data_IF_808141200656
#
_entry.id   IF_808141200656
#
_cell.length_a   1.000
_cell.length_b   1.000
_cell.length_c   1.000
_cell.angle_alpha   90.00
_cell.angle_beta   90.00
_cell.angle_gamma   90.00
#
_symmetry.space_group_name_H-M   'P 1'
#
loop_
_entity.id
_entity.type
_entity.pdbx_description
1 polymer ?
#
# COMPACT_ATOMS: atom_id res chain seq x y z
N UNK A 1 -3.99 -32.94 -26.69
CA UNK A 1 -3.69 -31.73 -26.61
C UNK A 1 -3.20 -30.89 -25.24
N UNK A 2 -2.00 -31.08 -24.90
CA UNK A 2 -1.27 -30.47 -23.95
C UNK A 2 -0.79 -29.15 -24.18
N UNK A 3 -1.44 -28.63 -22.94
CA UNK A 3 -1.47 -27.18 -22.40
C UNK A 3 0.02 -26.83 -21.39
N UNK A 4 0.85 -27.07 -22.50
CA UNK A 4 2.15 -26.03 -21.65
C UNK A 4 2.02 -24.93 -20.87
N UNK A 5 1.75 -25.03 -19.72
CA UNK A 5 2.40 -24.37 -18.45
C UNK A 5 3.80 -23.35 -18.89
N UNK A 6 3.49 -22.50 -19.19
CA UNK A 6 4.59 -21.13 -19.70
C UNK A 6 5.23 -21.05 -18.19
N UNK A 7 5.46 -21.24 -17.32
CA UNK A 7 5.77 -20.59 -15.87
C UNK A 7 6.59 -19.35 -16.51
N UNK A 8 6.44 -18.06 -16.93
CA UNK A 8 7.32 -16.95 -16.65
C UNK A 8 8.37 -16.69 -15.55
N UNK A 9 9.38 -17.40 -15.38
CA UNK A 9 10.72 -17.56 -14.61
C UNK A 9 11.26 -16.07 -15.06
N UNK A 10 11.21 -14.96 -14.36
CA UNK A 10 11.26 -13.81 -14.19
C UNK A 10 12.61 -13.63 -13.24
N UNK A 11 13.59 -14.16 -14.04
CA UNK A 11 15.37 -13.76 -12.58
C UNK A 11 15.20 -12.73 -11.97
N UNK A 12 15.65 -12.60 -10.78
CA UNK A 12 15.50 -11.20 -10.17
C UNK A 12 17.16 -10.93 -10.06
N UNK A 13 16.91 -9.70 -11.12
CA UNK A 13 18.01 -8.80 -11.58
C UNK A 13 17.70 -8.12 -10.28
N UNK A 14 17.91 -8.24 -9.12
CA UNK A 14 18.17 -7.09 -8.12
C UNK A 14 19.59 -7.18 -7.54
N UNK A 15 19.99 -6.66 -7.23
CA UNK A 15 21.72 -6.51 -6.59
C UNK A 15 21.78 -6.50 -5.10
N UNK A 16 20.42 -6.54 -4.76
CA UNK A 16 20.18 -6.70 -3.77
C UNK A 16 20.02 -8.36 -3.68
N UNK A 17 20.94 -8.89 -2.75
CA UNK A 17 20.65 -10.22 -2.79
C UNK A 17 19.62 -10.68 -1.68
N UNK A 18 18.00 -10.70 -1.97
CA UNK A 18 17.05 -11.36 -0.81
C UNK A 18 17.04 -12.54 -0.11
N UNK A 19 17.29 -12.17 0.88
CA UNK A 19 17.34 -13.66 1.72
C UNK A 19 16.27 -14.40 1.72
N UNK A 20 16.50 -15.39 2.08
CA UNK A 20 14.88 -16.31 1.94
C UNK A 20 14.18 -15.71 3.07
N UNK A 21 13.22 -15.71 2.51
CA UNK A 21 11.30 -14.81 3.35
C UNK A 21 11.60 -16.47 4.22
N UNK A 22 12.00 -16.08 5.04
CA UNK A 22 11.14 -17.29 6.27
C UNK A 22 10.29 -16.64 7.28
N UNK A 23 8.89 -17.29 6.46
CA UNK A 23 7.39 -17.03 7.03
C UNK A 23 7.86 -18.02 8.32
N UNK A 24 8.32 -17.60 9.10
CA UNK A 24 8.66 -18.31 10.82
C UNK A 24 7.06 -18.70 11.35
N UNK A 25 6.28 -19.45 10.81
CA UNK A 25 5.21 -20.12 12.01
C UNK A 25 4.49 -19.93 13.40
N UNK A 26 4.09 -19.19 13.26
CA UNK A 26 3.48 -18.99 14.95
C UNK A 26 4.94 -18.31 15.63
N UNK A 27 5.09 -17.29 15.64
CA UNK A 27 5.49 -16.13 17.37
C UNK A 27 4.10 -15.59 17.65
N UNK A 28 3.66 -15.56 18.91
CA UNK A 28 2.36 -14.86 19.50
C UNK A 28 3.03 -13.34 19.23
N UNK A 29 2.25 -12.53 18.66
CA UNK A 29 2.38 -11.25 19.03
C UNK A 29 2.38 -10.61 20.55
N UNK A 30 3.40 -11.19 21.04
CA UNK A 30 3.31 -10.23 22.43
C UNK A 30 4.79 -9.75 21.97
N UNK A 31 4.95 -8.64 21.55
CA UNK A 31 6.38 -8.15 22.25
C UNK A 31 6.13 -7.75 23.29
N UNK A 32 7.07 -8.37 24.13
CA UNK A 32 7.22 -7.23 25.79
C UNK A 32 7.82 -6.08 25.49
N UNK A 33 7.12 -4.96 25.74
CA UNK A 33 7.74 -3.39 25.68
C UNK A 33 9.08 -3.85 26.71
N UNK A 34 10.20 -4.17 26.53
CA UNK A 34 11.25 -3.94 27.39
C UNK A 34 11.73 -2.50 27.18
N UNK A 35 10.75 -1.65 28.54
CA UNK A 35 11.59 -0.53 28.71
C UNK A 35 12.51 -0.51 29.70
N UNK A 36 13.87 -0.91 28.68
CA UNK A 36 15.63 -0.50 29.05
C UNK A 36 16.71 -0.17 28.64
N UNK A 37 16.35 1.57 28.76
CA UNK A 37 17.98 1.68 28.91
C UNK A 37 18.26 2.14 27.38
N UNK A 38 18.41 3.27 26.74
CA UNK A 38 19.44 3.46 25.93
C UNK A 38 18.98 4.69 25.38
N UNK A 39 18.07 5.56 26.04
CA UNK A 39 17.36 6.55 25.00
C UNK A 39 17.99 8.01 25.81
N UNK A 40 19.38 8.59 25.12
CA UNK A 40 20.01 9.84 25.21
C UNK A 40 18.78 11.04 25.20
N UNK A 41 18.41 12.11 25.91
CA UNK A 41 17.32 12.78 25.74
C UNK A 41 17.95 13.67 24.28
N UNK A 42 17.07 12.89 23.56
CA UNK A 42 16.85 13.58 22.69
C UNK A 42 16.55 14.84 22.21
N UNK A 43 17.53 16.48 22.21
CA UNK A 43 17.34 17.52 22.49
C UNK A 43 15.88 17.92 21.58
N UNK A 44 15.64 17.53 20.71
CA UNK A 44 14.49 17.84 20.05
C UNK A 44 14.37 17.27 18.56
N UNK A 45 12.83 16.06 18.53
CA UNK A 45 12.72 15.20 17.62
C UNK A 45 12.46 15.66 16.62
N UNK A 46 12.09 17.26 16.12
CA UNK A 46 11.16 17.64 14.95
C UNK A 46 12.22 18.56 14.27
N UNK A 47 13.41 18.78 14.87
CA UNK A 47 14.69 19.05 13.90
C UNK A 47 15.08 18.68 12.95
N UNK A 48 15.51 19.32 11.95
CA UNK A 48 16.24 19.17 10.75
C UNK A 48 17.36 18.10 10.70
N UNK A 49 17.55 17.27 10.99
CA UNK A 49 19.02 16.31 10.95
C UNK A 49 19.89 16.68 9.98
N UNK A 50 19.13 16.81 8.52
CA UNK A 50 19.72 17.04 7.06
C UNK A 50 18.78 17.44 6.16
N UNK A 51 19.21 18.13 5.26
CA UNK A 51 18.40 18.10 4.23
C UNK A 51 19.37 16.72 2.77
N UNK A 52 18.37 16.45 2.20
CA UNK A 52 19.39 15.90 1.10
C UNK A 52 18.12 15.58 -0.30
N UNK A 53 18.96 15.78 -1.28
CA UNK A 53 18.46 15.54 -2.92
C UNK A 53 17.59 14.42 -2.86
N UNK A 54 16.56 14.65 -3.37
CA UNK A 54 15.84 13.45 -4.24
C UNK A 54 16.90 12.24 -4.92
N UNK A 55 15.66 11.01 -4.94
CA UNK A 55 16.56 10.00 -5.82
C UNK A 55 15.02 10.10 -6.93
N UNK A 56 14.19 10.10 -6.82
CA UNK A 56 13.43 9.92 -8.48
C UNK A 56 13.38 11.36 -8.72
N UNK A 57 13.85 12.27 -8.15
CA UNK A 57 14.17 13.95 -9.07
C UNK A 57 14.36 13.80 -10.81
N UNK A 58 13.65 14.32 -11.33
CA UNK A 58 14.29 14.33 -13.12
C UNK A 58 14.72 15.78 -13.11
N UNK A 59 15.69 15.48 -13.63
CA UNK A 59 16.53 17.40 -13.91
C UNK A 59 16.01 18.46 -13.40
N UNK A 60 15.54 19.51 -13.47
CA UNK A 60 15.19 20.66 -12.72
C UNK A 60 14.46 20.27 -11.63
N UNK A 61 13.37 19.70 -11.54
CA UNK A 61 12.52 19.22 -10.15
C UNK A 61 13.20 18.76 -8.81
N UNK A 62 14.59 19.56 -8.82
CA UNK A 62 15.26 19.03 -7.73
C UNK A 62 14.46 19.34 -6.52
N UNK A 63 14.18 18.23 -6.13
CA UNK A 63 13.88 18.24 -4.42
C UNK A 63 14.44 17.96 -3.23
N UNK A 64 14.18 19.01 -2.43
CA UNK A 64 14.55 18.85 -1.47
C UNK A 64 14.54 18.38 -0.29
N UNK A 65 14.96 17.34 0.36
CA UNK A 65 13.62 16.46 1.52
C UNK A 65 14.29 16.59 2.71
N UNK A 66 14.05 17.40 3.96
CA UNK A 66 14.24 17.58 5.21
C UNK A 66 14.13 16.39 6.09
N UNK A 67 15.23 15.50 6.21
CA UNK A 67 15.47 14.49 7.27
C UNK A 67 15.46 15.01 8.70
N UNK A 68 14.57 14.60 9.62
CA UNK A 68 14.29 14.93 11.09
C UNK A 68 15.07 14.06 11.77
N UNK A 69 15.26 14.15 13.14
CA UNK A 69 15.60 13.71 13.95
C UNK A 69 14.88 12.58 14.65
N UNK A 70 13.90 12.88 14.33
CA UNK A 70 12.90 11.72 14.91
C UNK A 70 12.84 10.48 13.70
N UNK A 71 13.11 10.83 12.31
CA UNK A 71 13.04 9.62 11.54
C UNK A 71 14.75 9.06 11.67
N UNK A 72 15.55 9.94 11.98
CA UNK A 72 16.91 8.95 12.17
C UNK A 72 16.74 8.14 13.00
N UNK A 73 16.10 8.72 14.59
CA UNK A 73 15.42 8.05 15.69
C UNK A 73 15.03 6.62 15.06
N UNK A 74 13.83 6.92 14.19
CA UNK A 74 13.03 5.79 13.72
C UNK A 74 13.94 4.49 13.04
N UNK A 75 14.66 5.03 12.15
CA UNK A 75 15.94 4.05 11.25
C UNK A 75 16.78 3.61 12.44
N UNK A 76 17.32 3.75 13.34
CA UNK A 76 18.39 3.30 14.50
C UNK A 76 17.46 2.47 15.56
N UNK A 77 16.09 2.45 15.63
CA UNK A 77 15.88 1.59 16.26
C UNK A 77 14.79 0.74 15.61
N UNK A 78 14.19 -0.31 15.89
CA UNK A 78 13.60 -1.80 15.20
C UNK A 78 12.18 -0.47 14.50
N UNK A 79 11.87 -1.05 13.31
CA UNK A 79 12.11 -2.64 12.96
C UNK A 79 14.14 -2.45 12.00
N UNK A 80 14.02 -1.46 11.80
CA UNK A 80 15.24 -1.34 10.66
C UNK A 80 17.02 -1.48 11.39
N UNK A 81 16.88 -0.85 12.43
CA UNK A 81 18.00 -1.18 12.87
C UNK A 81 19.13 -0.66 12.61
N UNK A 82 19.35 0.15 11.69
CA UNK A 82 20.32 0.62 10.57
C UNK A 82 21.63 0.69 10.76
N UNK A 83 22.71 0.59 10.42
CA UNK A 83 24.08 0.53 10.84
C UNK A 83 24.88 2.31 10.06
N UNK A 84 25.85 2.63 10.87
CA UNK A 84 26.08 3.75 10.06
C UNK A 84 26.61 3.80 8.74
N UNK A 85 26.76 2.80 7.80
CA UNK A 85 26.97 2.79 6.68
C UNK A 85 25.79 2.88 5.69
N UNK A 86 24.54 2.35 6.20
CA UNK A 86 23.30 1.98 5.72
C UNK A 86 22.58 3.26 5.96
N UNK A 87 22.82 3.76 7.37
CA UNK A 87 22.25 5.36 7.49
C UNK A 87 22.89 5.95 6.82
N UNK A 88 24.39 6.60 6.44
CA UNK A 88 25.04 7.69 5.42
C UNK A 88 24.57 7.37 4.29
N UNK A 89 24.34 6.19 3.34
CA UNK A 89 23.82 5.62 2.47
C UNK A 89 22.52 6.54 2.16
N UNK A 90 21.61 6.40 3.05
CA UNK A 90 20.13 6.49 3.15
C UNK A 90 20.35 8.47 3.14
N UNK A 91 21.37 8.47 4.12
CA UNK A 91 21.45 10.60 4.13
C UNK A 91 22.06 10.81 3.32
N UNK A 92 22.42 10.19 1.87
CA UNK A 92 23.37 10.83 0.65
C UNK A 92 24.72 11.29 1.28
N UNK A 93 25.31 10.74 2.22
CA UNK A 93 26.54 11.68 2.70
C UNK A 93 27.90 10.32 1.50
N UNK A 94 28.72 11.73 1.26
CA UNK A 94 29.54 10.94 0.38
C UNK A 94 30.59 10.19 1.55
N UNK A 95 31.01 8.93 0.18
CA UNK A 95 32.01 8.04 1.24
C UNK A 95 33.19 8.79 1.53
N UNK A 96 33.82 9.00 3.10
CA UNK A 96 34.96 9.31 3.26
C UNK A 96 35.38 8.64 4.50
N UNK A 97 36.74 8.34 4.26
CA UNK A 97 37.81 7.79 5.58
C UNK A 97 37.13 7.63 6.83
N UNK A 98 36.51 8.50 7.10
CA UNK A 98 36.16 9.15 8.49
C UNK A 98 34.32 9.24 8.73
N UNK A 99 33.71 8.89 7.48
CA UNK A 99 32.20 9.34 7.27
C UNK A 99 31.43 8.55 8.58
N UNK A 100 31.96 7.28 8.87
CA UNK A 100 31.03 6.73 10.08
C UNK A 100 31.61 7.41 11.43
N UNK A 101 32.50 7.78 11.93
CA UNK A 101 33.08 7.86 12.98
C UNK A 101 32.32 9.87 13.13
N UNK A 102 32.38 10.58 11.84
CA UNK A 102 31.80 12.17 12.01
C UNK A 102 30.45 11.81 11.77
N UNK A 103 29.33 10.58 11.65
CA UNK A 103 28.23 10.23 11.58
C UNK A 103 27.66 10.35 13.45
N UNK A 104 28.74 9.49 13.72
CA UNK A 104 28.54 9.29 15.52
C UNK A 104 28.46 10.35 15.91
N UNK A 105 29.68 11.08 15.96
CA UNK A 105 30.04 12.18 16.39
C UNK A 105 28.96 13.68 16.29
N UNK A 106 28.08 13.53 15.58
CA UNK A 106 26.68 14.24 15.25
C UNK A 106 25.64 13.68 15.74
N UNK A 107 25.69 12.29 15.88
CA UNK A 107 24.44 11.54 16.59
C UNK A 107 24.44 11.44 17.91
N UNK A 108 25.60 11.90 18.45
CA UNK A 108 25.86 11.81 19.75
C UNK A 108 25.73 13.22 20.71
N UNK A 109 25.99 14.32 19.35
CA UNK A 109 25.49 15.71 19.91
C UNK A 109 23.68 15.80 19.92
N UNK A 110 22.94 15.06 19.32
CA UNK A 110 21.65 15.48 19.48
C UNK A 110 21.15 14.18 20.53
N UNK A 111 21.83 13.59 21.25
CA UNK A 111 21.53 12.66 22.03
C UNK A 111 21.24 11.46 21.45
N UNK A 112 21.62 11.07 20.18
CA UNK A 112 21.32 9.59 19.42
C UNK A 112 22.82 8.70 19.63
N UNK A 113 22.53 7.73 20.13
CA UNK A 113 23.46 6.81 20.28
C UNK A 113 23.67 5.76 19.14
N UNK A 114 24.91 6.05 18.27
CA UNK A 114 24.42 4.44 16.93
C UNK A 114 26.38 3.46 17.77
N UNK A 115 25.54 2.62 17.84
CA UNK A 115 27.19 1.38 18.36
C UNK A 115 27.96 0.88 17.71
N UNK A 116 29.06 1.11 17.44
CA UNK A 116 30.18 0.41 16.43
C UNK A 116 29.81 -1.11 16.75
N UNK A 117 30.12 -1.75 15.28
CA UNK A 117 29.77 -3.40 15.02
C UNK A 117 28.28 -3.88 15.12
N UNK A 118 27.90 -3.05 15.21
CA UNK A 118 25.90 -3.38 14.68
C UNK A 118 24.92 -4.11 13.75
N UNK A 119 24.68 -4.81 13.65
CA UNK A 119 23.94 -5.75 12.88
C UNK A 119 22.92 -5.75 12.07
N UNK A 120 22.67 -5.41 11.22
CA UNK A 120 21.33 -5.20 10.30
C UNK A 120 20.28 -6.00 11.00
N UNK A 121 18.92 -5.48 11.13
CA UNK A 121 17.72 -6.64 11.49
C UNK A 121 17.18 -7.00 10.63
N UNK A 122 16.29 -6.03 9.90
CA UNK A 122 15.69 -5.96 8.84
C UNK A 122 15.74 -6.48 7.54
N UNK A 123 15.57 -6.62 6.47
CA UNK A 123 15.90 -7.15 5.01
C UNK A 123 16.01 -5.38 4.71
N UNK A 124 16.86 -4.68 3.60
CA UNK A 124 16.90 -4.01 3.05
C UNK A 124 16.06 -4.22 1.32
N UNK A 125 15.23 -3.36 1.54
CA UNK A 125 14.54 -3.02 0.29
C UNK A 125 15.27 -1.94 -0.45
N UNK A 126 14.48 -1.41 -1.97
CA UNK A 126 14.20 -0.32 -2.17
C UNK A 126 13.54 0.79 -1.62
N UNK A 127 12.68 0.17 -0.88
CA UNK A 127 11.88 1.47 -0.03
C UNK A 127 13.38 1.91 1.23
N UNK A 128 14.04 0.80 1.59
CA UNK A 128 15.12 1.75 2.89
C UNK A 128 15.89 2.58 1.91
N UNK A 129 16.18 2.81 1.10
CA UNK A 129 16.83 3.96 0.23
C UNK A 129 15.91 5.30 0.02
N UNK A 130 14.88 5.33 0.51
CA UNK A 130 13.95 6.54 0.68
C UNK A 130 14.03 7.40 1.96
N UNK A 131 14.06 8.35 2.09
CA UNK A 131 13.45 9.18 2.77
C UNK A 131 12.57 8.96 3.16
N UNK A 132 11.81 9.32 4.56
CA UNK A 132 9.98 9.41 4.70
C UNK A 132 9.31 10.99 3.86
N UNK A 133 9.67 11.83 3.49
CA UNK A 133 9.77 13.11 2.82
C UNK A 133 9.23 12.35 1.34
N UNK A 134 10.32 11.52 1.14
CA UNK A 134 10.22 10.82 -0.58
C UNK A 134 9.14 9.72 -0.42
N UNK A 135 9.02 8.91 0.36
CA UNK A 135 8.04 8.14 0.19
C UNK A 135 6.93 8.28 0.55
N UNK A 136 6.44 9.59 1.12
CA UNK A 136 4.93 10.28 1.34
C UNK A 136 4.76 10.95 0.08
N UNK A 137 5.72 11.83 -0.85
CA UNK A 137 5.55 12.26 -2.06
C UNK A 137 5.23 10.94 -3.07
N UNK A 138 5.81 10.47 -3.09
CA UNK A 138 5.62 8.90 -4.19
C UNK A 138 4.65 8.31 -3.94
N UNK A 139 4.09 8.24 -2.93
CA UNK A 139 2.64 7.39 -2.77
C UNK A 139 1.40 8.58 -2.84
N UNK A 140 1.66 9.97 -3.04
CA UNK A 140 0.83 11.04 -3.16
C UNK A 140 0.88 11.03 -4.77
N UNK A 141 1.87 11.27 -5.50
CA UNK A 141 2.01 10.90 -6.66
C UNK A 141 1.25 9.76 -7.38
N UNK A 142 1.50 8.53 -6.65
CA UNK A 142 0.66 7.23 -7.00
C UNK A 142 -0.64 7.58 -7.22
N UNK A 143 -0.98 7.82 -5.86
CA UNK A 143 -2.44 8.07 -5.55
C UNK A 143 -3.25 9.70 -6.57
N UNK A 144 -2.48 10.42 -6.57
CA UNK A 144 -3.21 11.15 -7.98
C UNK A 144 -3.03 10.36 -9.64
N UNK A 145 -2.31 9.19 -9.99
CA UNK A 145 -2.45 8.40 -10.97
C UNK A 145 -3.79 7.42 -10.98
N UNK A 146 -4.00 6.75 -9.71
CA UNK A 146 -4.69 6.49 -9.92
C UNK A 146 -6.34 6.77 -9.65
N UNK A 147 -6.54 7.80 -9.31
CA UNK A 147 -7.27 8.90 -9.13
C UNK A 147 -7.78 9.13 -10.51
N UNK A 148 -6.48 9.85 -11.41
CA UNK A 148 -7.03 10.25 -12.54
C UNK A 148 -6.54 9.99 -13.96
N UNK A 149 -5.80 8.61 -13.95
CA UNK A 149 -5.64 7.88 -15.06
C UNK A 149 -6.03 6.30 -15.18
N UNK A 150 -6.30 6.16 -14.07
CA UNK A 150 -7.18 4.39 -13.72
C UNK A 150 -8.31 4.32 -14.75
N UNK A 151 -8.65 3.72 -15.57
CA UNK A 151 -9.64 3.49 -16.58
C UNK A 151 -11.00 2.50 -15.46
N UNK A 152 -11.39 3.36 -14.60
CA UNK A 152 -12.70 2.52 -13.97
C UNK A 152 -13.86 2.65 -14.72
N UNK A 153 -14.42 3.47 -15.66
CA UNK A 153 -15.15 3.04 -16.09
C UNK A 153 -15.29 1.87 -17.45
N UNK A 154 -14.49 1.76 -18.26
CA UNK A 154 -14.00 1.10 -19.08
C UNK A 154 -13.78 -0.48 -19.04
N UNK A 155 -12.60 -0.66 -17.31
CA UNK A 155 -12.88 -1.62 -17.14
C UNK A 155 -14.40 -1.94 -16.31
N UNK A 156 -15.16 -1.20 -15.56
CA UNK A 156 -16.23 -1.82 -15.14
C UNK A 156 -17.29 -1.99 -16.62
N UNK A 157 -17.18 -1.90 -17.72
CA UNK A 157 -17.90 -2.11 -18.95
C UNK A 157 -17.89 -3.45 -19.51
N UNK A 158 -16.56 -3.96 -19.45
CA UNK A 158 -15.32 -4.90 -19.95
C UNK A 158 -16.27 -6.13 -19.32
N UNK A 159 -16.21 -5.62 -17.64
CA UNK A 159 -16.05 -7.15 -16.70
C UNK A 159 -17.72 -7.46 -16.77
N UNK A 160 -18.50 -6.27 -17.05
CA UNK A 160 -19.99 -6.06 -16.61
C UNK A 160 -20.70 -7.04 -17.94
N UNK A 161 -19.82 -7.06 -18.98
CA UNK A 161 -20.73 -7.32 -20.44
C UNK A 161 -20.95 -8.53 -20.75
N UNK A 162 -20.53 -9.82 -20.05
CA UNK A 162 -20.89 -11.07 -19.72
C UNK A 162 -21.77 -11.29 -19.08
N UNK A 163 -22.54 -10.38 -17.82
CA UNK A 163 -23.44 -10.69 -16.95
C UNK A 163 -25.00 -10.31 -17.58
N UNK A 164 -24.76 -9.23 -18.59
CA UNK A 164 -25.92 -8.81 -19.43
C UNK A 164 -26.82 -9.41 -19.87
N UNK A 165 -26.55 -10.58 -19.93
CA UNK A 165 -27.57 -11.66 -20.97
C UNK A 165 -28.03 -12.72 -20.22
N UNK A 166 -27.53 -13.04 -18.78
CA UNK A 166 -28.17 -14.35 -18.55
C UNK A 166 -29.31 -13.92 -16.91
N UNK A 167 -29.95 -13.06 -16.85
CA UNK A 167 -31.00 -13.19 -15.72
C UNK A 167 -30.53 -12.90 -13.94
N UNK A 168 -28.85 -12.64 -14.32
CA UNK A 168 -27.49 -13.33 -13.30
C UNK A 168 -27.19 -11.36 -12.91
N UNK A 169 -27.49 -10.40 -13.50
CA UNK A 169 -27.71 -8.65 -12.92
C UNK A 169 -27.87 -9.23 -11.28
N UNK A 170 -28.85 -9.05 -10.79
CA UNK A 170 -29.59 -8.94 -9.43
C UNK A 170 -28.12 -9.59 -8.58
N UNK A 171 -27.50 -11.05 -8.81
CA UNK A 171 -26.70 -11.69 -7.88
C UNK A 171 -24.99 -10.83 -8.44
N UNK A 172 -25.32 -10.64 -9.36
CA UNK A 172 -23.95 -9.59 -9.82
C UNK A 172 -24.11 -8.21 -9.33
N UNK A 173 -24.93 -8.13 -8.85
CA UNK A 173 -24.73 -6.14 -8.31
C UNK A 173 -25.02 -6.59 -6.78
N UNK A 174 -25.50 -7.78 -6.40
CA UNK A 174 -24.93 -8.41 -4.63
C UNK A 174 -23.60 -8.75 -4.64
N UNK A 175 -23.53 -9.25 -5.29
CA UNK A 175 -21.63 -9.71 -4.90
C UNK A 175 -20.80 -8.06 -4.79
N UNK A 176 -20.93 -7.11 -5.85
CA UNK A 176 -20.49 -5.77 -6.05
C UNK A 176 -20.76 -5.16 -4.88
N UNK A 177 -21.95 -4.93 -4.43
CA UNK A 177 -22.67 -4.58 -3.37
C UNK A 177 -21.45 -4.54 -1.82
N UNK A 178 -20.98 -6.17 -2.07
CA UNK A 178 -20.68 -7.01 -0.80
C UNK A 178 -19.02 -6.69 -1.11
N UNK A 179 -18.84 -6.85 -2.27
CA UNK A 179 -17.51 -6.47 -2.52
C UNK A 179 -16.48 -5.11 -2.18
N UNK A 180 -17.61 -4.29 -2.34
CA UNK A 180 -17.45 -3.19 -2.26
C UNK A 180 -17.84 -2.55 -0.60
N UNK A 181 -18.39 -3.10 0.23
CA UNK A 181 -18.35 -2.94 1.44
C UNK A 181 -16.74 -3.60 2.29
N UNK A 182 -16.57 -4.53 1.58
CA UNK A 182 -15.26 -5.45 2.53
C UNK A 182 -14.02 -4.51 2.27
N UNK A 183 -13.84 -3.81 0.80
CA UNK A 183 -13.11 -3.00 0.63
C UNK A 183 -13.04 -1.69 1.43
N UNK A 184 -14.20 -1.12 1.32
CA UNK A 184 -14.59 0.40 2.50
C UNK A 184 -13.90 -0.28 3.79
N UNK A 185 -14.44 -1.33 4.66
CA UNK A 185 -14.13 -2.11 5.95
C UNK A 185 -12.11 -1.85 5.93
N UNK A 186 -11.49 -2.57 5.37
CA UNK A 186 -10.36 -2.72 4.49
C UNK A 186 -9.62 -1.44 4.87
N UNK A 187 -9.80 -0.20 3.56
CA UNK A 187 -9.51 1.00 3.64
C UNK A 187 -9.77 1.35 5.60
N UNK A 188 -10.69 1.69 5.62
CA UNK A 188 -11.14 2.12 7.26
C UNK A 188 -10.33 2.02 8.12
N UNK A 189 -10.08 0.71 8.27
CA UNK A 189 -9.17 0.55 9.36
C UNK A 189 -7.40 0.65 8.85
N UNK A 190 -6.97 0.69 7.53
CA UNK A 190 -5.91 1.68 7.19
C UNK A 190 -5.70 2.82 7.68
N UNK A 191 -6.75 3.64 7.26
CA UNK A 191 -6.87 4.96 7.99
C UNK A 191 -6.71 5.66 9.39
N UNK A 192 -7.20 4.56 9.79
CA UNK A 192 -6.93 4.47 11.42
C UNK A 192 -5.74 4.07 11.97
N UNK A 193 -4.70 3.85 11.26
CA UNK A 193 -2.91 3.74 11.64
C UNK A 193 -2.70 5.29 12.58
N UNK A 194 -2.15 4.80 13.75
CA UNK A 194 -1.74 6.01 14.42
C UNK A 194 0.05 6.09 14.34
N UNK A 195 0.65 5.33 13.53
CA UNK A 195 2.15 4.86 13.74
C UNK A 195 2.87 6.56 13.25
N UNK A 196 3.65 6.51 14.40
CA UNK A 196 4.18 7.81 14.75
C UNK A 196 5.21 8.12 13.38
N UNK A 197 5.20 9.07 12.12
CA UNK A 197 5.34 9.23 11.09
C UNK A 197 5.52 10.63 10.93
N UNK A 198 6.54 11.01 10.26
CA UNK A 198 7.10 12.56 10.15
C UNK A 198 7.65 13.17 11.02
N UNK A 199 6.56 14.30 11.65
CA UNK A 199 6.36 14.89 12.97
C UNK A 199 5.39 14.77 13.64
N UNK A 200 4.44 13.70 13.49
CA UNK A 200 3.01 13.31 13.94
C UNK A 200 3.42 12.33 15.06
N UNK A 201 2.60 12.40 16.08
CA UNK A 201 2.91 11.44 17.30
C UNK A 201 1.69 11.36 17.79
N UNK A 202 0.84 10.71 17.15
CA UNK A 202 -1.25 10.77 17.59
C UNK A 202 -0.96 9.80 18.52
N UNK A 203 -1.78 9.13 19.69
CA UNK A 203 -2.26 8.36 19.93
C UNK A 203 -2.85 6.99 19.51
N UNK A 204 -2.39 5.75 19.58
CA UNK A 204 -2.78 4.55 19.15
C UNK A 204 -4.23 4.52 19.58
N UNK A 205 -5.10 4.27 18.28
CA UNK A 205 -6.66 3.80 19.09
C UNK A 205 -7.21 2.59 18.48
N UNK A 206 -5.98 1.43 17.99
CA UNK A 206 -6.47 0.15 17.25
C UNK A 206 -6.02 -0.41 18.34
N UNK A 207 -6.80 -1.67 18.36
CA UNK A 207 -5.70 -2.86 19.08
C UNK A 207 -4.25 -2.86 19.40
N UNK A 208 -3.72 -2.90 20.38
CA UNK A 208 -2.46 -3.18 20.02
C UNK A 208 -1.72 -4.02 19.51
N UNK A 209 -1.90 -5.25 19.16
CA UNK A 209 -1.84 -6.29 17.96
C UNK A 209 -1.99 -5.74 16.73
N UNK A 210 -2.92 -5.00 16.03
CA UNK A 210 -3.18 -4.65 15.21
C UNK A 210 -2.10 -3.08 15.00
N UNK A 211 -2.11 -2.73 16.18
CA UNK A 211 -1.56 -1.11 15.77
C UNK A 211 0.11 -1.70 15.71
N UNK A 212 0.23 -2.51 15.76
CA UNK A 212 1.98 -3.14 16.47
C UNK A 212 2.27 -3.59 14.93
N UNK A 213 1.51 -4.58 14.07
CA UNK A 213 1.64 -4.64 12.81
C UNK A 213 1.55 -3.25 11.87
N UNK A 214 0.56 -2.83 11.64
CA UNK A 214 0.83 -1.47 11.27
C UNK A 214 1.63 -0.53 11.35
N UNK A 215 1.88 -0.41 12.56
CA UNK A 215 3.56 -0.10 12.79
C UNK A 215 4.94 -0.19 12.12
N UNK A 216 5.00 -1.28 12.80
CA UNK A 216 5.98 -2.29 11.43
C UNK A 216 5.73 -1.93 10.02
N UNK A 217 5.00 -2.29 9.42
CA UNK A 217 5.06 -2.15 8.16
C UNK A 217 4.53 -0.49 7.53
N UNK A 218 4.17 0.61 8.26
CA UNK A 218 4.75 1.94 7.82
C UNK A 218 6.27 2.24 8.30
N UNK A 219 6.65 1.55 8.90
CA UNK A 219 8.27 2.17 9.25
C UNK A 219 8.77 1.24 8.68
N UNK A 220 8.54 0.27 7.68
CA UNK A 220 9.44 -0.23 7.14
C UNK A 220 9.35 -0.29 5.31
N UNK A 221 8.53 1.24 5.55
CA UNK A 221 8.01 1.26 4.17
C UNK A 221 7.94 2.95 4.06
N UNK A 222 7.90 3.50 5.17
CA UNK A 222 8.25 4.65 5.47
C UNK A 222 6.81 5.58 5.15
N UNK A 223 5.74 5.72 5.19
CA UNK A 223 4.52 6.00 4.72
C UNK A 223 4.39 5.68 3.71
N UNK A 224 5.23 4.38 3.10
CA UNK A 224 4.52 4.52 1.31
C UNK A 224 3.31 3.82 1.56
N UNK A 225 3.54 2.87 2.01
CA UNK A 225 2.74 1.43 1.82
C UNK A 225 1.12 1.62 2.34
N UNK A 226 0.90 2.26 3.30
CA UNK A 226 -0.67 1.47 3.74
C UNK A 226 -1.51 3.23 2.44
N UNK A 227 -0.99 4.47 2.66
CA UNK A 227 -1.35 5.24 1.46
C UNK A 227 -1.18 4.80 0.22
N UNK A 228 0.13 3.59 -0.12
CA UNK A 228 -0.45 2.84 -1.41
C UNK A 228 -1.22 2.16 -1.83
N UNK A 229 -1.62 1.44 -0.63
CA UNK A 229 -2.55 0.16 -0.52
C UNK A 229 -4.08 0.99 -0.67
N UNK A 230 -4.31 2.03 0.17
CA UNK A 230 -5.70 2.91 -0.01
C UNK A 230 -5.43 3.56 -1.59
N UNK A 231 -4.75 4.00 -1.86
CA UNK A 231 -4.95 4.73 -3.58
C UNK A 231 -5.31 3.79 -4.34
N UNK A 232 -4.51 2.22 -4.29
CA UNK A 232 -5.17 1.33 -5.45
C UNK A 232 -6.30 0.70 -4.86
N UNK A 233 -6.94 0.03 -3.24
CA UNK A 233 -8.30 0.04 -2.89
C UNK A 233 -9.38 1.48 -3.29
N UNK A 234 -9.04 2.47 -3.62
CA UNK A 234 -9.83 3.87 -4.61
C UNK A 234 -9.95 3.46 -5.59
N UNK A 235 -9.23 3.09 -6.33
CA UNK A 235 -8.73 2.70 -7.96
C UNK A 235 -10.22 1.57 -7.93
N UNK A 236 -10.01 0.32 -7.13
CA UNK A 236 -11.16 -0.67 -7.15
C UNK A 236 -12.57 -0.36 -6.54
N UNK A 237 -12.73 0.36 -5.61
CA UNK A 237 -13.72 1.27 -4.94
C UNK A 237 -14.57 2.08 -6.73
N UNK A 238 -14.01 3.04 -7.30
CA UNK A 238 -14.33 3.58 -8.22
C UNK A 238 -14.64 2.48 -9.49
N UNK A 239 -13.80 1.86 -9.35
CA UNK A 239 -14.74 0.13 -10.61
C UNK A 239 -15.96 -0.28 -10.39
N UNK A 240 -15.65 -0.39 -8.82
CA UNK A 240 -16.95 -1.00 -8.32
C UNK A 240 -18.31 -0.09 -8.65
N UNK A 241 -18.60 0.92 -8.17
CA UNK A 241 -19.37 2.33 -8.28
C UNK A 241 -19.45 2.05 -9.81
N UNK A 242 -19.20 2.57 -10.48
CA UNK A 242 -19.03 2.05 -12.35
C UNK A 242 -19.84 0.93 -12.51
N UNK A 243 -19.30 -0.28 -12.12
CA UNK A 243 -19.87 -1.62 -12.22
C UNK A 243 -21.50 -1.32 -11.77
N UNK A 244 -21.85 -1.03 -10.78
CA UNK A 244 -23.22 -0.83 -9.99
C UNK A 244 -24.05 0.03 -10.80
N UNK A 245 -23.41 1.14 -11.06
CA UNK A 245 -24.21 2.17 -12.50
C UNK A 245 -24.88 1.73 -13.56
N UNK A 246 -23.76 0.52 -13.78
CA UNK A 246 -24.78 -0.10 -14.97
C UNK A 246 -25.35 -1.15 -14.83
N UNK A 247 -25.02 -1.71 -13.51
CA UNK A 247 -26.14 -2.82 -13.34
C UNK A 247 -27.29 -2.42 -12.70
N UNK A 248 -27.42 -1.21 -12.64
CA UNK A 248 -28.50 -0.28 -12.29
C UNK A 248 -29.43 0.10 -13.22
N UNK A 249 -28.79 0.29 -14.06
CA UNK A 249 -29.81 1.04 -15.57
C UNK A 249 -29.72 -0.38 -16.37
N UNK A 250 -29.19 -1.36 -16.17
CA UNK A 250 -29.89 -2.39 -17.08
C UNK A 250 -31.02 -3.08 -15.95
N UNK A 251 -31.43 -2.93 -14.84
CA UNK A 251 -32.40 -3.54 -14.03
C UNK A 251 -33.22 -2.37 -14.56
N UNK A 252 -33.23 -1.39 -14.73
CA UNK A 252 -34.46 -0.14 -14.88
C UNK A 252 -34.79 -0.84 -16.52
N UNK A 253 -33.89 -0.76 -16.85
CA UNK A 253 -34.60 -1.16 -18.55
C UNK A 253 -35.08 -2.62 -18.66
N UNK A 254 -35.27 -3.94 -17.84
CA UNK A 254 -35.42 -4.40 -18.06
C UNK A 254 -36.87 -5.01 -17.46
N UNK A 255 -37.25 -3.35 -16.65
CA UNK A 255 -38.99 -3.50 -16.10
C UNK A 255 -39.51 -3.06 -17.19
N UNK A 256 -39.46 -2.42 -18.06
CA UNK A 256 -40.38 -1.69 -19.62
C UNK A 256 -40.50 -2.71 -20.39
N UNK A 257 -39.66 -3.84 -20.35
CA UNK A 257 -40.65 -5.06 -21.39
C UNK A 257 -41.63 -5.47 -20.87
N UNK A 258 -42.96 -5.36 -21.26
CA UNK A 258 -44.05 -6.04 -21.12
C UNK A 258 -43.88 -7.40 -21.45
N UNK A 259 -44.73 -8.22 -21.12
CA UNK A 259 -44.26 -10.00 -21.50
C UNK A 259 -45.27 -10.01 -23.48
N UNK A 260 -44.41 -9.85 -24.18
CA UNK A 260 -45.15 -10.62 -25.78
C UNK A 260 -46.45 -10.90 -25.25
N UNK A 261 -47.31 -10.75 -25.84
CA UNK A 261 -48.70 -11.90 -25.55
C UNK A 261 -48.58 -13.20 -26.67
N UNK A 262 -47.92 -14.64 -25.48
CA UNK A 262 -48.57 -15.16 -26.23
C UNK A 262 -49.80 -15.73 -26.57
N UNK A 263 -50.50 -15.17 -27.72
CA UNK A 263 -51.61 -15.73 -28.70
C UNK A 263 -51.51 -17.30 -28.70
N UNK A 264 -51.63 -18.28 -28.17
CA UNK A 264 -52.71 -19.55 -28.33
C UNK A 264 -53.60 -19.23 -29.52
N UNK A 265 -53.50 -20.19 -30.76
CA UNK A 265 -54.41 -20.61 -31.72
C UNK A 265 -54.39 -21.69 -31.30
N UNK A 266 -55.51 -22.53 -30.31
CA UNK A 266 -55.97 -24.15 -30.38
C UNK A 266 -56.60 -24.25 -31.59
N UNK A 267 -56.32 -25.44 -31.77
CA UNK A 267 -56.98 -26.25 -32.71
C UNK A 267 -58.54 -26.12 -32.76
N UNK A 268 -58.84 -26.10 -34.18
CA UNK A 268 -60.58 -27.19 -34.39
C UNK A 268 -60.82 -27.37 -35.91
N UNK A 269 -60.22 -29.06 -35.61
CA UNK A 269 -60.73 -30.08 -36.58
C UNK A 269 -61.98 -29.76 -37.52
N UNK A 270 -61.10 -30.24 -38.97
CA UNK A 270 -62.04 -31.16 -39.55
C UNK A 270 -63.46 -30.90 -39.63
N UNK A 271 -63.42 -30.79 -41.93
CA UNK A 271 -64.56 -31.47 -42.27
C UNK A 271 -65.66 -30.53 -43.10
N UNK A 272 -65.33 -30.38 -44.25
CA UNK A 272 -66.20 -30.17 -45.47
C UNK A 272 -65.32 -29.90 -47.28
N UNK A 273 -65.37 -30.94 -47.81
CA UNK A 273 -65.87 -31.15 -49.06
C UNK A 273 -66.22 -29.65 -49.82
N UNK A 274 -65.25 -29.91 -50.70
CA UNK A 274 -65.62 -30.34 -52.31
C UNK A 274 -64.90 -30.43 -53.49
#
# INVERSE_FOLDING_TARGET
>A
QNVEDQHLLMHDQTVIRKGPISLTKNSALSLPCQKDGLIGVVINPNEVFCSVPGRLSLLSSTSKYKVTVAEVQRRLSPPECLNASLLGGVLRRAKSKNGGRSLREKLDKIGLNLPAGRRKAANVTLLTSLVEGEAVHLARDFGYVCETEFPSKAVAEYLTRPHMGRNEMANRKNMLLAAKQICKEFTDLLTQDRTPLGNTRPSPILDPGIQGCLTHFSLITHGFGSAAICAAMTSVQNYLNEALKIADKTYMNAGDQSPAETNKTIDKMDKHRK
#
